data_IF_944984190152
#
_entry.id   IF_944984190152
#
_cell.length_a   1.000
_cell.length_b   1.000
_cell.length_c   1.000
_cell.angle_alpha   90.00
_cell.angle_beta   90.00
_cell.angle_gamma   90.00
#
_symmetry.space_group_name_H-M   'P 1'
#
loop_
_entity.id
_entity.type
_entity.pdbx_description
1 polymer ?
#
# COMPACT_ATOMS: atom_id res chain seq x y z
N UNK A 1 -7.03 -12.61 -8.06
CA UNK A 1 -5.65 -12.78 -8.13
C UNK A 1 -4.32 -12.22 -6.87
N UNK A 2 -4.08 -12.71 -6.40
CA UNK A 2 -2.98 -11.38 -5.57
C UNK A 2 -2.30 -11.58 -6.34
N UNK A 3 -1.44 -10.54 -7.14
CA UNK A 3 0.10 -10.81 -7.91
C UNK A 3 1.07 -10.89 -7.17
N UNK A 4 1.51 -12.56 -6.64
CA UNK A 4 2.31 -12.44 -5.51
C UNK A 4 4.15 -12.13 -6.67
N UNK A 5 4.92 -11.28 -6.23
CA UNK A 5 5.66 -11.71 -6.54
C UNK A 5 6.68 -12.49 -5.65
N UNK A 6 6.38 -13.51 -6.19
CA UNK A 6 7.47 -14.15 -5.20
C UNK A 6 8.87 -14.32 -5.52
N UNK A 7 9.65 -14.11 -5.02
CA UNK A 7 11.34 -14.11 -4.80
C UNK A 7 11.38 -15.08 -3.69
N UNK A 8 11.59 -16.54 -4.52
CA UNK A 8 11.77 -17.39 -3.07
C UNK A 8 12.93 -17.44 -2.62
N UNK A 9 13.20 -17.09 -1.41
CA UNK A 9 13.44 -16.82 -0.62
C UNK A 9 14.96 -18.23 -0.73
N UNK A 10 16.20 -18.21 -0.09
CA UNK A 10 17.02 -19.01 0.18
C UNK A 10 16.65 -19.75 1.28
N UNK A 11 16.83 -21.17 1.46
CA UNK A 11 16.57 -21.82 2.45
C UNK A 11 17.26 -21.37 3.70
N UNK A 12 16.47 -20.76 4.94
CA UNK A 12 17.36 -20.43 6.10
C UNK A 12 17.49 -18.64 6.47
N UNK A 13 17.06 -17.92 5.67
CA UNK A 13 16.87 -16.77 5.99
C UNK A 13 14.83 -16.47 6.15
N UNK A 14 14.86 -16.09 7.68
CA UNK A 14 14.07 -14.97 8.09
C UNK A 14 12.83 -15.31 9.08
N UNK A 15 13.20 -15.64 9.95
CA UNK A 15 11.92 -15.83 10.92
C UNK A 15 11.69 -14.28 11.48
N UNK A 16 12.09 -13.35 10.89
CA UNK A 16 11.75 -12.25 11.13
C UNK A 16 11.50 -11.54 9.99
N UNK A 17 9.82 -10.44 9.72
CA UNK A 17 9.75 -9.76 9.02
C UNK A 17 9.78 -8.20 9.19
N UNK A 18 9.64 -7.53 8.37
CA UNK A 18 9.32 -6.04 8.40
C UNK A 18 8.52 -5.62 7.70
N UNK A 19 6.90 -5.70 8.25
CA UNK A 19 6.19 -4.93 7.38
C UNK A 19 5.95 -3.46 7.31
N UNK A 20 5.97 -2.77 6.06
CA UNK A 20 5.79 -1.28 5.99
C UNK A 20 4.67 -1.05 5.40
N UNK A 21 3.96 0.50 5.98
CA UNK A 21 3.26 0.87 5.23
C UNK A 21 3.69 2.00 4.08
N UNK A 22 3.21 2.58 2.98
CA UNK A 22 4.08 3.17 1.59
C UNK A 22 3.69 4.48 2.18
N UNK A 23 1.96 5.11 1.85
CA UNK A 23 2.49 6.81 1.38
C UNK A 23 2.39 7.55 3.42
N UNK A 24 3.54 8.04 3.15
CA UNK A 24 3.71 8.86 4.77
C UNK A 24 4.53 8.09 5.24
N UNK A 25 5.01 7.01 4.87
CA UNK A 25 5.56 5.71 5.75
C UNK A 25 7.32 6.15 4.84
N UNK A 26 7.13 5.27 4.02
CA UNK A 26 8.01 4.77 2.94
C UNK A 26 8.44 6.28 2.04
N UNK A 27 7.52 6.58 1.63
CA UNK A 27 6.86 7.45 0.46
C UNK A 27 6.40 9.04 1.22
N UNK A 28 7.19 10.23 1.49
CA UNK A 28 6.53 11.57 1.90
C UNK A 28 5.89 12.34 0.15
N UNK A 29 4.90 11.46 0.15
CA UNK A 29 3.97 11.68 -0.92
C UNK A 29 2.57 10.69 -0.83
N UNK A 30 1.67 11.22 -1.54
CA UNK A 30 0.48 9.90 -1.86
C UNK A 30 0.52 9.51 -3.30
N UNK A 31 1.10 8.55 -3.26
CA UNK A 31 1.14 7.88 -4.47
C UNK A 31 0.17 7.91 -5.84
N UNK A 32 -1.34 7.30 -5.11
CA UNK A 32 -2.36 7.09 -5.71
C UNK A 32 -3.12 8.14 -6.38
N UNK A 33 -2.63 9.68 -5.89
CA UNK A 33 -2.75 11.33 -6.47
C UNK A 33 -2.42 11.28 -7.29
N UNK A 34 -0.94 11.10 -6.99
CA UNK A 34 -0.22 11.28 -7.92
C UNK A 34 -0.28 10.34 -9.63
N UNK A 35 -0.91 9.17 -9.52
CA UNK A 35 -1.23 8.40 -10.73
C UNK A 35 -2.75 8.67 -11.53
N UNK A 36 -3.39 9.53 -9.88
CA UNK A 36 -5.08 9.61 -10.67
C UNK A 36 -4.38 11.11 -11.29
N UNK A 37 -3.72 12.35 -10.58
CA UNK A 37 -3.81 13.60 -11.11
C UNK A 37 -3.03 13.27 -12.46
N UNK A 38 -1.89 12.51 -12.62
CA UNK A 38 -1.10 11.89 -14.16
C UNK A 38 -2.06 11.26 -14.76
N UNK A 39 -2.96 10.35 -14.35
CA UNK A 39 -3.96 9.81 -15.74
C UNK A 39 -4.96 10.90 -16.23
N UNK A 40 -5.49 11.79 -15.55
CA UNK A 40 -6.58 12.56 -15.99
C UNK A 40 -5.77 13.29 -16.35
N UNK A 41 -4.47 13.80 -16.13
CA UNK A 41 -3.50 14.73 -17.09
C UNK A 41 -3.22 14.54 -18.63
N UNK A 42 -2.92 13.28 -18.94
CA UNK A 42 -2.84 13.01 -19.61
C UNK A 42 -4.46 12.07 -20.83
N UNK A 43 -4.71 12.05 -19.82
CA UNK A 43 -6.37 11.72 -20.76
C UNK A 43 -7.27 12.52 -20.05
N UNK A 44 -7.62 13.60 -20.52
CA UNK A 44 -8.69 14.52 -19.59
C UNK A 44 -9.93 14.50 -20.10
N UNK A 45 -10.35 13.60 -21.16
CA UNK A 45 -12.03 12.75 -21.45
C UNK A 45 -12.15 11.46 -20.57
N UNK A 46 -11.47 11.19 -19.88
CA UNK A 46 -11.70 10.08 -18.51
C UNK A 46 -12.22 11.25 -17.25
N UNK A 47 -12.09 12.42 -16.85
CA UNK A 47 -12.32 12.96 -16.05
C UNK A 47 -14.45 12.71 -15.75
N UNK A 48 -14.74 13.18 -16.56
CA UNK A 48 -16.10 13.26 -16.48
C UNK A 48 -16.71 11.27 -16.06
N UNK A 49 -16.20 10.12 -16.93
CA UNK A 49 -16.50 9.36 -17.00
C UNK A 49 -15.96 8.96 -15.21
N UNK A 50 -14.99 9.04 -15.13
CA UNK A 50 -13.99 8.82 -13.68
C UNK A 50 -14.70 9.06 -11.92
N UNK A 51 -15.23 10.74 -12.28
CA UNK A 51 -16.22 11.23 -11.84
C UNK A 51 -17.38 10.69 -11.36
N UNK A 52 -18.25 10.33 -12.46
CA UNK A 52 -19.64 9.71 -12.40
C UNK A 52 -19.41 8.37 -11.75
N UNK A 53 -18.62 7.86 -12.45
CA UNK A 53 -18.03 6.41 -11.71
C UNK A 53 -18.02 6.60 -10.12
N UNK A 54 -17.52 6.99 -9.74
CA UNK A 54 -16.93 7.48 -8.64
C UNK A 54 -18.05 7.71 -7.67
N UNK A 55 -18.51 8.86 -8.07
CA UNK A 55 -20.20 9.54 -7.32
C UNK A 55 -20.92 8.43 -7.41
N UNK A 56 -21.42 7.64 -8.21
CA UNK A 56 -22.22 6.44 -8.49
C UNK A 56 -21.95 5.10 -7.47
N UNK A 57 -20.59 4.85 -7.23
CA UNK A 57 -20.23 4.09 -6.00
C UNK A 57 -19.95 4.37 -4.93
N UNK A 58 -19.82 5.91 -4.81
CA UNK A 58 -19.83 6.27 -3.59
C UNK A 58 -21.59 6.60 -2.98
N UNK A 59 -22.42 6.76 -3.55
CA UNK A 59 -24.04 6.94 -3.05
C UNK A 59 -24.31 5.21 -2.95
N UNK A 60 -23.62 4.23 -3.50
CA UNK A 60 -24.42 2.75 -3.49
C UNK A 60 -23.58 2.41 -2.48
N UNK A 61 -22.30 2.64 -1.95
CA UNK A 61 -21.61 2.31 -0.73
C UNK A 61 -22.39 2.91 0.57
N UNK A 62 -22.57 4.21 0.22
CA UNK A 62 -23.40 4.48 1.62
C UNK A 62 -25.18 4.23 1.85
N UNK A 63 -25.65 4.10 0.45
CA UNK A 63 -26.88 3.13 0.58
C UNK A 63 -26.80 1.60 1.24
N UNK A 64 -25.16 1.26 1.00
CA UNK A 64 -25.26 -0.50 2.01
C UNK A 64 -24.52 -0.34 2.97
N UNK A 65 -24.75 0.88 3.76
CA UNK A 65 -24.46 0.91 5.12
C UNK A 65 -22.82 1.31 5.43
N UNK A 66 -21.87 1.25 4.00
CA UNK A 66 -20.81 1.84 4.59
C UNK A 66 -20.13 3.05 5.03
N UNK A 67 -19.19 3.13 6.14
CA UNK A 67 -19.33 4.48 6.61
C UNK A 67 -18.77 5.56 5.70
N UNK A 68 -19.17 6.88 5.57
CA UNK A 68 -18.63 7.66 4.81
C UNK A 68 -17.32 7.77 4.54
N UNK A 69 -16.04 7.36 5.19
CA UNK A 69 -14.93 7.44 4.52
C UNK A 69 -14.03 6.60 3.87
N UNK A 70 -15.17 5.55 4.43
CA UNK A 70 -14.92 4.13 3.35
C UNK A 70 -15.43 4.31 2.05
N UNK A 71 -16.74 4.36 1.51
CA UNK A 71 -17.65 4.90 1.01
C UNK A 71 -16.81 6.17 -0.03
N UNK A 72 -15.97 6.90 0.21
CA UNK A 72 -14.97 7.61 -0.64
C UNK A 72 -14.93 7.31 -1.30
N UNK A 73 -13.65 6.26 -0.64
CA UNK A 73 -12.38 5.70 -0.96
C UNK A 73 -12.75 4.64 -1.73
N UNK A 74 -13.60 4.36 -3.05
CA UNK A 74 -13.56 3.66 -4.12
C UNK A 74 -13.23 4.07 -5.13
N UNK A 75 -12.45 3.03 -6.17
CA UNK A 75 -11.63 3.18 -7.53
C UNK A 75 -12.79 3.57 -8.48
N UNK A 76 -14.09 4.29 -8.53
CA UNK A 76 -14.67 4.68 -9.67
C UNK A 76 -13.65 5.74 -10.52
N UNK A 77 -12.61 6.29 -10.25
CA UNK A 77 -11.88 7.12 -10.72
C UNK A 77 -11.09 6.52 -12.23
N UNK A 78 -10.55 4.96 -12.00
CA UNK A 78 -9.92 4.21 -12.47
C UNK A 78 -10.93 3.52 -13.74
N UNK A 79 -12.13 3.24 -13.43
CA UNK A 79 -13.42 2.88 -14.31
C UNK A 79 -13.11 3.19 -16.07
N UNK A 80 -13.14 1.81 -16.95
CA UNK A 80 -12.67 1.98 -17.96
C UNK A 80 -11.14 2.03 -18.27
N UNK A 81 -10.39 2.20 -17.14
CA UNK A 81 -8.74 2.35 -17.38
C UNK A 81 -8.48 0.83 -17.74
N UNK A 82 -7.46 0.61 -18.48
CA UNK A 82 -6.91 -0.89 -18.36
C UNK A 82 -5.62 -1.34 -17.56
N UNK A 83 -5.69 -2.63 -17.27
CA UNK A 83 -4.46 -2.75 -16.44
C UNK A 83 -2.90 -2.18 -16.58
N UNK A 84 -2.76 -2.68 -17.97
CA UNK A 84 -1.80 -2.42 -18.61
C UNK A 84 -1.58 -0.57 -18.48
N UNK A 85 -2.54 -0.18 -18.37
CA UNK A 85 -2.38 1.56 -18.40
C UNK A 85 -1.97 1.87 -17.33
N UNK A 86 -2.57 1.83 -15.87
CA UNK A 86 -1.79 1.80 -14.94
C UNK A 86 -0.63 1.50 -14.72
N UNK A 87 -0.39 -0.18 -14.99
CA UNK A 87 1.20 -0.51 -15.18
C UNK A 87 2.32 0.27 -15.11
N UNK A 88 2.25 0.72 -16.68
CA UNK A 88 3.19 1.52 -17.59
C UNK A 88 3.31 2.32 -16.98
N UNK A 89 2.51 3.30 -16.50
CA UNK A 89 2.39 4.85 -15.66
C UNK A 89 2.71 4.68 -14.25
N UNK A 90 2.57 3.60 -13.51
CA UNK A 90 2.73 3.42 -12.18
C UNK A 90 4.23 3.27 -11.81
N UNK A 91 5.08 2.48 -13.29
CA UNK A 91 6.63 2.35 -13.41
C UNK A 91 7.00 3.51 -13.59
N UNK A 92 6.72 4.56 -14.88
CA UNK A 92 6.98 5.68 -15.40
C UNK A 92 7.34 6.65 -13.81
N UNK A 93 5.80 6.56 -13.25
CA UNK A 93 5.83 7.88 -11.48
C UNK A 93 6.43 6.84 -10.35
N UNK A 94 6.54 5.96 -9.90
CA UNK A 94 7.95 5.61 -9.30
C UNK A 94 9.17 5.85 -9.52
N UNK A 95 9.42 5.27 -10.43
CA UNK A 95 11.11 5.34 -10.97
C UNK A 95 11.42 6.97 -10.90
N UNK A 96 10.41 7.97 -11.67
CA UNK A 96 10.63 9.63 -12.00
C UNK A 96 10.11 10.69 -11.15
N UNK A 97 9.22 9.70 -10.18
CA UNK A 97 8.84 10.94 -9.64
C UNK A 97 8.67 10.71 -7.69
N UNK A 98 8.31 9.21 -7.64
CA UNK A 98 7.69 8.92 -6.29
C UNK A 98 9.43 8.27 -5.22
N UNK A 99 10.38 7.79 -6.60
CA UNK A 99 11.40 7.40 -5.88
C UNK A 99 12.27 8.70 -4.88
N UNK A 100 12.15 9.94 -6.31
CA UNK A 100 12.82 10.64 -5.08
C UNK A 100 12.67 11.39 -4.00
N UNK A 101 11.00 11.25 -3.69
CA UNK A 101 11.00 11.77 -2.37
C UNK A 101 10.70 10.48 -1.59
N UNK A 102 11.06 9.29 -1.79
CA UNK A 102 11.54 8.58 -0.51
C UNK A 102 12.74 9.18 0.39
N UNK A 103 12.71 9.38 1.83
CA UNK A 103 13.55 10.06 2.55
C UNK A 103 14.40 8.76 3.10
N UNK A 104 15.56 9.69 2.77
CA UNK A 104 16.93 8.89 3.36
C UNK A 104 17.43 7.86 4.40
N UNK A 105 16.53 8.32 5.28
CA UNK A 105 16.03 7.63 6.59
C UNK A 105 15.19 6.40 6.16
N UNK A 106 14.34 6.17 5.54
CA UNK A 106 13.71 5.20 5.28
C UNK A 106 14.63 4.01 3.96
N UNK A 107 15.22 4.45 3.33
CA UNK A 107 15.96 4.09 2.96
C UNK A 107 17.17 3.22 3.98
N UNK A 108 18.15 4.18 4.66
CA UNK A 108 18.81 3.65 5.45
C UNK A 108 18.35 2.39 6.28
N UNK A 109 16.65 2.75 6.98
CA UNK A 109 15.89 1.44 7.87
C UNK A 109 15.70 0.27 6.91
N UNK A 110 15.18 0.37 5.09
CA UNK A 110 15.54 -1.01 4.57
C UNK A 110 16.64 -1.32 4.32
N UNK A 111 17.97 -0.78 4.40
CA UNK A 111 18.93 -1.48 4.12
C UNK A 111 19.56 -2.46 5.24
N UNK A 112 19.38 -1.63 6.64
CA UNK A 112 18.97 -2.23 7.89
C UNK A 112 18.51 -3.32 8.09
N UNK A 113 17.37 -3.21 7.87
CA UNK A 113 16.25 -4.84 7.59
C UNK A 113 16.98 -6.08 6.78
N UNK A 114 17.31 -5.65 5.94
CA UNK A 114 18.34 -6.81 4.44
C UNK A 114 19.53 -7.24 4.95
N UNK A 115 20.51 -6.18 6.11
CA UNK A 115 21.25 -6.23 6.62
C UNK A 115 21.35 -7.51 7.85
N UNK A 116 20.44 -7.65 8.35
CA UNK A 116 19.95 -8.41 9.04
C UNK A 116 19.67 -9.46 9.13
N UNK A 117 18.90 -9.52 7.49
CA UNK A 117 18.23 -11.03 6.36
C UNK A 117 16.83 -10.63 6.99
N UNK A 118 16.19 -9.70 7.48
CA UNK A 118 15.32 -9.87 7.75
C UNK A 118 14.47 -9.16 6.25
N UNK A 119 13.05 -10.15 6.18
CA UNK A 119 12.23 -9.92 5.08
C UNK A 119 11.43 -8.22 4.78
N UNK A 120 11.45 -8.05 3.85
CA UNK A 120 10.94 -6.61 3.89
C UNK A 120 9.79 -6.50 2.98
N UNK A 121 8.45 -6.21 3.64
CA UNK A 121 7.39 -6.43 2.87
C UNK A 121 6.19 -5.45 2.60
N UNK A 122 5.91 -4.83 1.65
CA UNK A 122 5.15 -4.00 1.59
C UNK A 122 3.60 -3.88 1.92
N UNK A 123 2.69 -3.50 2.74
CA UNK A 123 1.30 -3.36 3.02
C UNK A 123 0.33 -2.40 2.66
N UNK A 124 0.16 -1.71 1.84
CA UNK A 124 -0.34 -0.48 1.78
C UNK A 124 -1.53 -0.77 0.78
N UNK A 125 -2.49 0.46 1.30
CA UNK A 125 -4.04 0.40 0.73
C UNK A 125 -3.86 0.98 -1.02
N UNK A 126 -2.81 1.61 -1.18
CA UNK A 126 -2.25 1.73 -2.57
C UNK A 126 -2.92 1.04 -3.72
N UNK A 127 -2.88 0.98 -4.58
CA UNK A 127 -3.81 0.05 -5.87
C UNK A 127 -2.40 -0.33 -6.51
N UNK A 128 -2.78 -1.68 -6.31
CA UNK A 128 -2.11 -2.84 -6.70
C UNK A 128 -0.59 -2.40 -7.69
N UNK A 129 -0.89 -1.79 -9.09
CA UNK A 129 0.12 -1.50 -9.76
C UNK A 129 1.32 -0.34 -9.40
N UNK A 130 0.78 0.37 -8.61
CA UNK A 130 1.73 1.08 -8.11
C UNK A 130 2.39 0.78 -7.01
N UNK A 131 1.82 0.15 -6.07
CA UNK A 131 2.39 -0.90 -4.94
C UNK A 131 3.30 -1.77 -5.08
N UNK A 132 3.43 -2.71 -6.08
CA UNK A 132 3.67 -3.26 -7.40
C UNK A 132 5.33 -2.45 -7.62
N UNK A 133 4.94 -1.24 -8.68
CA UNK A 133 5.93 -0.60 -9.29
C UNK A 133 7.22 0.28 -7.99
N UNK A 134 6.33 0.99 -7.02
CA UNK A 134 7.35 1.33 -5.66
C UNK A 134 7.75 0.06 -4.98
N UNK A 135 7.31 -1.19 -5.08
CA UNK A 135 7.78 -2.35 -4.08
C UNK A 135 9.25 -2.79 -4.75
N UNK A 136 8.90 -2.57 -6.40
CA UNK A 136 10.61 -3.48 -6.94
C UNK A 136 11.55 -2.25 -6.92
N UNK A 137 10.82 -1.03 -6.69
CA UNK A 137 11.91 0.35 -6.83
C UNK A 137 12.32 0.09 -5.46
N UNK A 138 11.99 -0.22 -4.64
CA UNK A 138 12.22 -0.19 -3.24
C UNK A 138 13.16 -2.09 -2.82
N UNK A 139 13.46 -2.66 -3.65
CA UNK A 139 13.60 -4.08 -3.43
C UNK A 139 12.56 -4.62 -2.48
N UNK A 140 11.23 -4.83 -2.13
CA UNK A 140 10.89 -5.29 -1.27
C UNK A 140 10.65 -6.93 -1.59
N UNK A 141 10.39 -8.12 -0.89
CA UNK A 141 10.76 -9.28 -0.95
C UNK A 141 8.72 -9.78 -1.28
N UNK A 142 8.07 -9.07 -0.62
CA UNK A 142 6.23 -9.09 -1.16
C UNK A 142 5.82 -7.37 -1.22
N UNK A 143 4.94 -7.68 -1.55
CA UNK A 143 3.76 -6.57 -1.81
C UNK A 143 2.32 -6.64 -1.67
N UNK A 144 1.12 -6.16 -0.93
CA UNK A 144 0.09 -6.14 -1.24
C UNK A 144 -0.34 -4.78 -1.32
N UNK A 145 -0.80 -4.58 -1.95
CA UNK A 145 -1.74 -3.85 -2.41
C UNK A 145 -3.14 -4.23 -3.22
N UNK A 146 -3.77 -3.20 -2.85
CA UNK A 146 -5.20 -3.13 -3.45
C UNK A 146 -5.88 -3.61 -4.64
N UNK A 147 -7.23 -3.62 -5.12
CA UNK A 147 -7.38 -3.33 -6.51
C UNK A 147 -7.54 -2.02 -7.15
N UNK A 148 -7.91 -1.82 -8.52
CA UNK A 148 -9.48 -1.78 -8.66
C UNK A 148 -9.42 -3.97 -9.50
N UNK A 149 -10.89 -4.15 -9.36
CA UNK A 149 -11.46 -5.35 -10.08
C UNK A 149 -11.19 -5.13 -11.41
N UNK A 150 -10.88 -6.40 -12.67
CA UNK A 150 -10.83 -5.91 -13.81
C UNK A 150 -12.01 -6.64 -14.23
N UNK A 151 -12.72 -6.51 -15.05
CA UNK A 151 -13.68 -7.06 -16.15
C UNK A 151 -13.78 -7.17 -17.28
N UNK A 152 -13.58 -7.91 -18.29
CA UNK A 152 -13.16 -7.79 -19.75
C UNK A 152 -12.09 -7.12 -20.32
N UNK A 153 -10.95 -6.97 -19.42
CA UNK A 153 -9.54 -6.15 -19.40
C UNK A 153 -9.89 -4.99 -19.47
N UNK A 154 -11.34 -4.00 -18.60
CA UNK A 154 -10.91 -2.89 -18.07
C UNK A 154 -11.55 -2.69 -16.94
N UNK A 155 -10.93 -1.83 -16.01
CA UNK A 155 -10.97 -1.57 -15.06
C UNK A 155 -12.42 -1.12 -14.35
N UNK A 156 -12.84 -1.77 -12.89
CA UNK A 156 -14.43 -1.86 -13.02
C UNK A 156 -14.45 -0.45 -11.89
N UNK A 157 -13.39 -0.16 -11.30
CA UNK A 157 -13.76 0.37 -9.97
C UNK A 157 -13.78 0.09 -8.62
N UNK A 158 -13.94 -1.36 -8.57
CA UNK A 158 -14.60 -2.21 -7.84
C UNK A 158 -13.54 -2.52 -7.05
N UNK A 159 -13.43 -2.95 -5.55
CA UNK A 159 -12.29 -3.93 -4.90
C UNK A 159 -12.34 -5.29 -4.58
N UNK A 160 -13.57 -6.23 -5.47
CA UNK A 160 -14.16 -7.08 -5.48
C UNK A 160 -13.02 -8.10 -5.93
N UNK A 161 -13.02 -9.04 -5.11
CA UNK A 161 -11.53 -9.94 -4.85
C UNK A 161 -10.24 -9.54 -4.89
N UNK A 162 -10.33 -8.54 -4.19
CA UNK A 162 -8.88 -7.96 -3.69
C UNK A 162 -9.45 -8.16 -2.25
N UNK A 163 -8.03 -8.46 -1.54
CA UNK A 163 -7.65 -7.73 0.20
C UNK A 163 -7.54 -6.64 -0.54
N UNK A 164 -8.25 -5.88 0.57
CA UNK A 164 -8.11 -4.63 1.00
C UNK A 164 -7.50 -4.23 2.29
N UNK A 165 -6.02 -4.18 2.16
CA UNK A 165 -4.96 -3.80 3.34
C UNK A 165 -5.10 -2.56 3.13
N UNK A 166 -6.61 -1.59 3.96
CA UNK A 166 -6.59 -0.37 4.83
C UNK A 166 -7.10 -0.84 6.26
N UNK A 167 -6.55 0.20 6.87
CA UNK A 167 -7.29 0.10 8.36
C UNK A 167 -6.62 -1.52 8.81
N UNK A 168 -8.36 -1.98 9.85
CA UNK A 168 -7.78 -3.15 10.08
C UNK A 168 -7.89 -4.24 9.40
N UNK A 169 -7.88 -3.61 7.77
CA UNK A 169 -7.61 -4.47 6.71
C UNK A 169 -6.10 -5.08 6.59
N UNK A 170 -5.56 -4.26 7.24
CA UNK A 170 -3.80 -4.95 7.05
C UNK A 170 -3.65 -6.22 8.02
N UNK A 171 -4.09 -6.23 9.17
CA UNK A 171 -4.13 -7.69 9.56
C UNK A 171 -4.13 -8.48 9.52
N UNK A 172 -5.32 -9.26 8.75
CA UNK A 172 -5.42 -10.56 8.31
C UNK A 172 -4.18 -10.52 7.11
N UNK A 173 -3.89 -9.42 6.60
CA UNK A 173 -2.83 -9.90 5.18
C UNK A 173 -1.80 -10.00 6.12
N UNK A 174 -1.05 -9.39 7.18
CA UNK A 174 0.02 -9.46 8.15
C UNK A 174 -0.30 -10.90 7.96
N UNK A 175 -1.03 -11.45 9.01
CA UNK A 175 -1.06 -12.90 10.05
C UNK A 175 -0.89 -13.60 8.95
N UNK A 176 -1.96 -13.94 7.53
CA UNK A 176 -1.51 -14.99 6.62
C UNK A 176 -0.24 -14.76 5.77
N UNK A 177 0.66 -13.75 5.59
CA UNK A 177 1.94 -13.58 5.02
C UNK A 177 2.85 -13.81 6.49
N UNK A 178 3.01 -14.37 7.49
CA UNK A 178 3.52 -14.73 8.73
C UNK A 178 3.21 -15.99 9.10
N UNK A 179 2.37 -16.23 8.63
CA UNK A 179 1.48 -17.89 8.89
C UNK A 179 2.35 -18.84 7.11
N UNK A 180 2.23 -17.90 5.98
CA UNK A 180 2.68 -18.67 5.06
C UNK A 180 4.24 -18.62 4.88
N UNK A 181 5.09 -17.69 5.76
CA UNK A 181 6.09 -17.60 5.84
C UNK A 181 6.74 -18.23 6.93
N UNK A 182 6.45 -18.45 8.33
CA UNK A 182 7.07 -18.83 9.28
C UNK A 182 7.52 -17.93 10.13
N UNK A 183 6.87 -16.81 10.02
CA UNK A 183 7.44 -15.45 10.74
C UNK A 183 6.80 -15.75 11.95
N UNK A 184 7.87 -15.10 13.44
CA UNK A 184 7.67 -15.01 14.55
C UNK A 184 6.63 -13.29 14.84
N UNK A 185 5.38 -13.32 14.81
CA UNK A 185 4.93 -11.74 14.39
C UNK A 185 5.37 -10.96 15.85
N UNK A 186 5.85 -11.86 17.35
CA UNK A 186 6.11 -10.78 17.92
C UNK A 186 7.68 -10.83 17.97
N UNK A 187 8.32 -11.14 17.25
CA UNK A 187 9.68 -10.54 16.80
C UNK A 187 9.89 -9.61 15.34
N UNK A 188 8.96 -9.63 14.61
CA UNK A 188 8.63 -8.74 13.58
C UNK A 188 8.32 -7.32 13.68
N UNK A 189 8.50 -6.73 12.56
CA UNK A 189 8.73 -4.91 12.66
C UNK A 189 7.53 -4.63 11.72
N UNK A 190 7.11 -3.76 12.33
CA UNK A 190 5.75 -2.65 11.51
C UNK A 190 5.84 -1.44 11.63
N UNK A 191 6.07 -0.12 10.37
CA UNK A 191 5.85 0.70 10.72
C UNK A 191 4.65 1.30 9.73
N UNK A 192 4.35 2.36 10.42
CA UNK A 192 3.17 3.46 9.69
C UNK A 192 2.98 4.78 10.51
N UNK A 193 2.73 5.13 9.49
CA UNK A 193 2.54 7.01 9.78
C UNK A 193 1.12 7.21 10.99
N UNK A 194 -0.23 6.03 10.41
CA UNK A 194 -1.32 7.14 11.32
C UNK A 194 -1.83 5.98 11.90
N UNK A 195 -2.73 6.75 12.51
CA UNK A 195 -3.75 5.49 13.54
C UNK A 195 -4.26 4.68 12.87
N UNK A 196 -4.55 4.90 11.59
CA UNK A 196 -4.92 3.37 10.69
C UNK A 196 -3.95 2.51 10.70
N UNK A 197 -2.67 2.54 10.95
CA UNK A 197 -1.88 1.54 10.94
C UNK A 197 -1.33 1.13 12.68
N UNK A 198 -2.37 1.73 13.56
CA UNK A 198 -1.64 0.91 14.58
C UNK A 198 -2.33 -0.59 15.12
N UNK A 199 -3.19 -0.76 13.94
CA UNK A 199 -4.16 -1.88 14.10
C UNK A 199 -3.17 -3.00 13.60
N UNK A 200 -2.63 -3.18 12.70
CA UNK A 200 -1.57 -4.11 12.16
C UNK A 200 -0.03 -3.96 12.95
N UNK A 201 -0.34 -2.64 13.20
CA UNK A 201 1.61 -2.48 13.83
C UNK A 201 1.42 -3.26 15.71
N UNK A 202 0.44 -3.46 16.08
CA UNK A 202 -0.03 -4.01 17.84
C UNK A 202 -0.02 -5.54 17.00
N UNK A 203 0.11 -5.88 16.05
CA UNK A 203 0.54 -7.75 16.13
C UNK A 203 2.07 -7.55 15.70
N UNK A 204 2.65 -6.87 15.58
CA UNK A 204 4.30 -7.02 15.48
C UNK A 204 4.71 -6.87 17.17
N UNK A 205 6.29 -7.59 17.27
CA UNK A 205 6.96 -7.00 18.52
C UNK A 205 7.57 -5.75 18.62
N UNK A 206 7.83 -5.14 17.74
CA UNK A 206 7.84 -4.02 17.30
C UNK A 206 7.66 -3.24 16.16
N UNK A 207 6.55 -2.14 16.82
CA UNK A 207 5.91 -1.34 16.19
C UNK A 207 6.31 -0.06 16.57
N UNK A 208 6.53 0.32 15.49
CA UNK A 208 7.16 1.80 14.71
C UNK A 208 6.32 3.02 14.56
N UNK A 209 6.04 4.10 14.72
CA UNK A 209 5.54 5.09 14.45
C UNK A 209 6.53 6.20 13.32
N UNK A 210 6.00 6.15 12.14
CA UNK A 210 7.16 6.98 11.37
C UNK A 210 6.17 8.12 11.00
N UNK A 211 7.09 9.58 11.64
CA UNK A 211 6.03 11.02 11.19
C UNK A 211 4.90 11.14 12.19
N UNK A 212 4.64 10.91 13.41
CA UNK A 212 3.40 10.47 13.89
C UNK A 212 2.48 12.00 13.75
N UNK A 213 1.02 11.62 13.14
CA UNK A 213 0.37 12.89 12.96
C UNK A 213 -0.76 12.79 14.37
N UNK A 214 -0.82 13.94 15.33
CA UNK A 214 -1.80 14.24 15.58
C UNK A 214 -1.61 13.24 16.92
N UNK A 215 -2.44 11.80 17.55
CA UNK A 215 -2.75 11.31 18.15
C UNK A 215 -1.72 10.20 18.60
N UNK A 216 -1.33 9.86 17.77
CA UNK A 216 0.17 9.12 17.74
C UNK A 216 1.51 9.40 18.55
N UNK A 217 1.36 10.39 18.85
CA UNK A 217 2.68 11.11 19.79
C UNK A 217 3.05 10.64 20.95
N UNK A 218 1.29 10.02 21.32
CA UNK A 218 1.31 9.78 22.81
C UNK A 218 1.63 8.86 23.00
N UNK A 219 1.93 7.51 21.98
CA UNK A 219 2.35 5.86 22.28
C UNK A 219 3.34 5.88 22.47
N UNK A 220 4.28 6.80 22.19
CA UNK A 220 5.45 6.59 23.25
C UNK A 220 6.52 6.02 21.83
N UNK A 221 6.24 5.31 20.91
CA UNK A 221 7.26 4.81 20.64
C UNK A 221 7.62 6.00 18.76
N UNK A 222 8.67 7.11 19.27
CA UNK A 222 9.09 7.64 17.80
C UNK A 222 10.30 7.35 17.28
N UNK A 223 9.80 7.08 16.00
CA UNK A 223 11.26 7.87 15.30
C UNK A 223 10.84 8.90 14.12
N UNK A 224 11.91 9.79 14.87
CA UNK A 224 12.04 11.30 14.17
C UNK A 224 12.92 10.96 12.99
N UNK A 225 12.70 10.81 12.07
CA UNK A 225 14.04 11.17 11.07
C UNK A 225 13.88 12.75 11.42
N UNK A 226 15.32 13.06 12.22
CA UNK A 226 15.98 14.49 11.74
C UNK A 226 16.71 14.61 10.56
#
# INVERSE_FOLDING_TARGET
>A
RNAHVEKTCPEGMGEVAAYFDLDGTLLDASSEKTLTATLLRRRPWRFPVGLTSWSVRTVVNLLRGRAPYDALRNRGHFTGATWSTLETLSEELAERILMPRVPQAALARLAWHRNQGHRCILVTATVAPMAEAMGRQLGMDAVYGCGPAARSGRLSGSEKGWSVPRRKGKVPVVKADAEANGHDLAQCWAYGNTHADSWFRRECGHAIAVNPEGPLVKDGLLYTSD
#
